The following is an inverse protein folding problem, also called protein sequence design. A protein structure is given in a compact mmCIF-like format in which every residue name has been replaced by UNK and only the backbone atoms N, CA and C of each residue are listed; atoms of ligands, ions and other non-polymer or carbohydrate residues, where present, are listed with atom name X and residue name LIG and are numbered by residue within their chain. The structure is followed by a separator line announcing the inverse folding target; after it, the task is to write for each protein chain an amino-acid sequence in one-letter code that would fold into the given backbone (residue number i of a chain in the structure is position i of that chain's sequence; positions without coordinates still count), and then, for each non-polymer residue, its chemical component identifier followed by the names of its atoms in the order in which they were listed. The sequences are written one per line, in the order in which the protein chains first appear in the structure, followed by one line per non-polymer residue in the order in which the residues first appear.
data_IF_737232933342
#
_entry.id   IF_737232933342
#
_cell.length_a   1.000
_cell.length_b   1.000
_cell.length_c   1.000
_cell.angle_alpha   90.00
_cell.angle_beta   90.00
_cell.angle_gamma   90.00
#
_symmetry.space_group_name_H-M   'P 1'
#
loop_
_entity.id
_entity.type
_entity.pdbx_description
1 polymer ?
#
# COMPACT_ATOMS: atom_id res chain seq x y z
N UNK A 1 6.34 4.30 15.30
CA UNK A 1 7.59 4.54 16.01
C UNK A 1 8.20 4.80 13.91
N UNK A 2 9.53 5.28 14.08
CA UNK A 2 10.14 5.50 12.67
C UNK A 2 10.49 4.25 12.09
N UNK A 3 9.59 3.70 10.91
CA UNK A 3 10.03 2.24 10.32
C UNK A 3 11.86 2.20 9.37
N UNK A 4 12.35 0.66 9.47
CA UNK A 4 13.77 1.13 9.54
C UNK A 4 14.04 -0.11 9.24
N UNK A 5 14.87 -0.86 7.97
CA UNK A 5 15.45 -2.03 7.79
C UNK A 5 16.32 -2.37 8.85
N UNK A 6 16.10 -3.71 9.38
CA UNK A 6 17.10 -3.97 10.32
C UNK A 6 18.55 -4.62 9.49
N UNK A 7 19.69 -4.66 10.32
CA UNK A 7 20.84 -6.05 9.68
C UNK A 7 20.07 -6.95 9.52
N UNK A 8 19.71 -7.98 9.46
CA UNK A 8 19.28 -9.18 9.05
C UNK A 8 18.04 -9.39 8.43
N UNK A 9 17.67 -7.74 7.71
CA UNK A 9 16.66 -8.09 7.01
C UNK A 9 16.90 -8.27 5.45
N UNK A 10 16.75 -9.21 4.66
CA UNK A 10 17.24 -9.13 3.54
C UNK A 10 16.45 -8.38 1.84
N UNK A 11 16.57 -8.37 1.09
CA UNK A 11 15.99 -8.23 0.17
C UNK A 11 14.80 -8.74 -0.77
N UNK A 12 15.04 -9.83 -0.28
CA UNK A 12 13.92 -11.33 -1.14
C UNK A 12 12.86 -11.31 0.42
N UNK A 13 13.01 -11.06 1.77
CA UNK A 13 11.96 -11.51 2.72
C UNK A 13 11.35 -10.45 2.77
N UNK A 14 12.06 -9.15 2.13
CA UNK A 14 10.65 -7.81 2.37
C UNK A 14 10.27 -7.84 0.75
N UNK A 15 10.66 -8.16 -0.08
CA UNK A 15 9.92 -9.16 -1.00
C UNK A 15 8.81 -9.94 -1.50
N UNK A 16 8.93 -10.46 -0.34
CA UNK A 16 8.25 -11.68 0.22
C UNK A 16 6.75 -11.34 0.69
N UNK A 17 7.24 -10.44 2.25
CA UNK A 17 6.47 -9.99 2.71
C UNK A 17 5.25 -8.72 2.10
N UNK A 18 5.87 -8.08 0.88
CA UNK A 18 5.20 -7.30 0.19
C UNK A 18 3.92 -8.54 -1.01
N UNK A 19 4.88 -9.45 -1.28
CA UNK A 19 4.10 -10.32 -1.79
C UNK A 19 2.57 -11.13 -0.94
N UNK A 20 3.11 -11.18 0.00
CA UNK A 20 2.41 -11.88 1.16
C UNK A 20 1.11 -10.73 1.40
N UNK A 21 1.37 -9.42 1.63
CA UNK A 21 0.65 -8.69 1.63
C UNK A 21 -0.42 -8.36 0.44
N UNK A 22 -0.02 -8.23 -0.61
CA UNK A 22 -0.73 -8.23 -1.67
C UNK A 22 -1.94 -9.42 -1.68
N UNK A 23 -1.24 -10.97 -1.45
CA UNK A 23 -2.19 -11.95 -1.46
C UNK A 23 -2.75 -11.78 -0.72
N UNK A 24 -3.34 -11.17 0.54
CA UNK A 24 -3.84 -11.41 1.84
C UNK A 24 -4.91 -10.18 1.17
N UNK A 25 -4.43 -9.13 0.65
CA UNK A 25 -5.21 -7.96 0.37
C UNK A 25 -6.06 -8.57 -0.82
N UNK A 26 -6.00 -9.54 -1.62
CA UNK A 26 -6.70 -10.00 -2.50
C UNK A 26 -7.70 -10.93 -2.41
N UNK A 27 -7.44 -11.49 -1.41
CA UNK A 27 -8.61 -12.51 -1.01
C UNK A 27 -9.12 -11.95 0.29
N UNK A 28 -9.14 -10.92 0.86
CA UNK A 28 -10.54 -10.01 1.70
C UNK A 28 -10.97 -9.59 0.49
N UNK A 29 -10.59 -8.96 -0.45
CA UNK A 29 -11.44 -7.90 -1.33
C UNK A 29 -12.12 -8.76 -2.31
N UNK A 30 -11.63 -10.05 -3.05
CA UNK A 30 -12.67 -11.51 -3.61
C UNK A 30 -13.58 -11.51 -3.49
N UNK A 31 -13.73 -11.49 -1.60
CA UNK A 31 -14.89 -12.15 -0.97
C UNK A 31 -15.81 -10.72 -0.28
N UNK A 32 -15.52 -9.87 -0.85
CA UNK A 32 -16.28 -8.30 -0.23
C UNK A 32 -17.13 -7.53 -1.53
N UNK A 33 -17.79 -6.74 -1.03
CA UNK A 33 -18.91 -5.63 -2.04
C UNK A 33 -17.48 -4.78 -2.22
N UNK A 34 -17.12 -4.29 -3.51
CA UNK A 34 -16.64 -3.11 -3.80
C UNK A 34 -17.50 -1.50 -3.23
N UNK A 35 -19.35 -1.82 -2.70
CA UNK A 35 -19.76 -0.72 -2.80
C UNK A 35 -20.19 -0.90 -0.81
N UNK A 36 -19.17 -1.91 0.17
CA UNK A 36 -19.57 -1.81 1.69
C UNK A 36 -18.64 -0.54 1.69
N UNK A 37 -19.19 -0.02 2.71
CA UNK A 37 -18.40 0.76 3.47
C UNK A 37 -17.73 0.51 4.53
N UNK A 38 -16.39 0.78 5.05
CA UNK A 38 -15.87 0.57 6.15
C UNK A 38 -16.63 0.63 7.54
N UNK A 39 -16.19 0.43 8.30
CA UNK A 39 -16.76 -0.09 10.12
C UNK A 39 -16.05 1.61 10.40
N UNK A 40 -17.50 2.44 11.31
CA UNK A 40 -17.21 3.40 11.99
C UNK A 40 -16.17 3.22 12.92
N UNK A 41 -15.83 4.28 13.49
CA UNK A 41 -14.83 4.55 14.61
C UNK A 41 -13.55 4.78 14.12
N UNK A 42 -12.57 5.73 15.03
CA UNK A 42 -11.22 6.12 15.04
C UNK A 42 -11.41 7.31 14.02
N UNK A 43 -11.25 7.06 12.93
CA UNK A 43 -11.02 8.37 12.05
C UNK A 43 -12.80 8.72 10.79
N UNK A 44 -13.48 7.42 11.05
CA UNK A 44 -14.41 8.26 10.16
C UNK A 44 -15.81 7.87 11.33
N UNK A 45 -16.22 8.83 11.94
CA UNK A 45 -17.28 8.77 13.02
C UNK A 45 -18.76 8.70 12.28
N UNK A 46 -18.75 9.21 11.11
CA UNK A 46 -20.25 9.14 10.61
C UNK A 46 -20.57 8.39 9.28
N UNK A 47 -21.10 7.82 9.03
CA UNK A 47 -21.43 7.14 7.38
C UNK A 47 -21.41 7.80 6.02
N UNK A 48 -21.39 8.99 6.42
CA UNK A 48 -21.03 10.39 5.46
C UNK A 48 -19.55 10.59 5.10
N UNK A 49 -18.57 9.86 5.98
CA UNK A 49 -16.94 10.40 6.16
C UNK A 49 -16.40 8.84 6.01
N UNK A 50 -17.13 7.71 6.09
CA UNK A 50 -16.81 6.62 5.71
C UNK A 50 -16.79 6.08 4.61
N UNK A 51 -15.35 6.00 3.73
CA UNK A 51 -15.15 5.84 2.27
C UNK A 51 -15.78 3.99 1.98
N UNK A 52 -16.15 3.81 1.08
CA UNK A 52 -16.48 2.44 0.42
C UNK A 52 -14.95 1.90 0.32
N UNK A 53 -15.45 0.38 -0.19
CA UNK A 53 -14.06 -0.61 -0.35
C UNK A 53 -13.20 0.11 -1.58
N UNK A 54 -14.07 0.93 -2.86
CA UNK A 54 -13.47 0.63 -3.87
C UNK A 54 -12.83 1.96 -3.60
N UNK A 55 -13.49 3.04 -2.78
CA UNK A 55 -12.45 4.31 -2.32
C UNK A 55 -11.07 4.25 -1.91
N UNK A 56 -11.26 3.06 -0.79
CA UNK A 56 -10.16 2.47 0.14
C UNK A 56 -9.13 2.01 -0.93
N UNK A 57 -9.47 1.13 -1.77
CA UNK A 57 -8.46 0.42 -2.84
C UNK A 57 -8.05 1.52 -3.31
N UNK A 58 -8.42 2.73 -4.50
CA UNK A 58 -8.11 3.94 -5.43
C UNK A 58 -7.44 4.40 -4.12
N UNK A 59 -7.29 5.09 -3.20
CA UNK A 59 -6.74 5.89 -2.04
C UNK A 59 -5.03 4.76 -2.04
N UNK A 60 -4.76 3.84 -1.78
CA UNK A 60 -4.21 2.36 -1.58
C UNK A 60 -3.46 2.43 -2.65
N UNK A 61 -3.87 2.65 -4.18
CA UNK A 61 -3.36 2.43 -5.41
C UNK A 61 -2.32 4.10 -5.39
N UNK A 62 -2.82 5.33 -5.25
CA UNK A 62 -2.47 6.19 -5.40
C UNK A 62 -1.23 6.22 -4.84
N UNK A 63 -1.08 5.84 -3.44
CA UNK A 63 -0.29 5.84 -2.61
C UNK A 63 1.21 4.57 -2.56
N UNK A 64 0.43 3.89 -3.19
CA UNK A 64 1.61 2.79 -3.66
C UNK A 64 2.26 3.54 -4.74
N UNK A 65 1.47 4.26 -5.89
CA UNK A 65 2.24 4.90 -7.35
C UNK A 65 3.01 5.71 -6.67
N UNK A 66 2.92 6.94 -5.90
CA UNK A 66 3.29 7.97 -4.94
C UNK A 66 4.84 7.35 -4.78
N UNK A 67 4.74 6.34 -3.96
CA UNK A 67 6.12 5.60 -2.85
C UNK A 67 7.10 5.15 -4.06
N UNK A 68 6.15 4.20 -4.92
CA UNK A 68 7.26 3.69 -6.39
C UNK A 68 7.97 5.01 -7.42
N UNK A 69 7.05 5.95 -7.55
CA UNK A 69 7.93 7.29 -7.72
C UNK A 69 9.61 7.73 -6.89
N UNK A 70 8.93 7.67 -5.61
CA UNK A 70 9.77 7.89 -5.02
C UNK A 70 10.97 7.17 -4.86
N UNK A 71 10.45 5.94 -4.77
CA UNK A 71 11.96 4.60 -4.65
C UNK A 71 12.57 5.10 -6.21
N UNK A 72 11.91 5.16 -7.31
CA UNK A 72 12.33 5.49 -8.43
C UNK A 72 13.80 6.72 -8.61
N UNK A 73 13.07 7.41 -8.30
CA UNK A 73 14.13 8.77 -7.80
C UNK A 73 15.21 8.10 -7.00
N UNK A 74 15.58 7.76 -5.65
CA UNK A 74 16.33 7.01 -5.24
C UNK A 74 17.00 6.07 -6.04
N UNK A 75 16.61 5.49 -6.48
CA UNK A 75 17.19 4.27 -7.87
C UNK A 75 17.88 5.21 -8.91
N UNK A 76 17.41 5.87 -9.62
CA UNK A 76 18.05 6.43 -10.77
C UNK A 76 19.56 7.80 -10.15
N UNK A 77 19.17 7.99 -8.86
CA UNK A 77 20.07 8.72 -8.12
C UNK A 77 21.49 7.43 -7.30
N UNK A 78 21.72 6.54 -7.33
CA UNK A 78 22.21 5.89 -7.46
C UNK A 78 22.89 5.11 -8.43
N UNK A 79 22.44 4.49 -9.49
CA UNK A 79 22.88 4.37 -10.79
C UNK A 79 23.02 5.26 -12.10
N UNK A 80 22.77 6.24 -11.59
CA UNK A 80 22.53 7.85 -12.84
C UNK A 80 21.49 7.21 -14.26
N UNK A 81 20.98 5.92 -13.86
CA UNK A 81 19.61 5.68 -15.13
C UNK A 81 18.91 6.01 -14.85
N UNK A 82 18.14 7.52 -16.02
CA UNK A 82 16.44 7.81 -15.58
C UNK A 82 15.99 6.45 -16.22
N UNK A 83 14.55 6.65 -15.49
CA UNK A 83 13.56 5.29 -16.33
C UNK A 83 13.78 5.75 -17.90
N UNK A 84 12.88 4.34 -18.31
CA UNK A 84 12.31 4.93 -20.13
C UNK A 84 11.48 6.22 -19.83
#
# INVERSE_FOLDING_TARGET
GRWHVQPDESFDDLLDALWAGGRRTRQIVDEANLHDFSALGGRFESTDEAPTLVWVLFHVLQEYARHAGHLDVVRELIDGVTGE
#
